data_IF_606036438739
#
_entry.id   IF_606036438739
#
_cell.length_a   1.000
_cell.length_b   1.000
_cell.length_c   1.000
_cell.angle_alpha   90.00
_cell.angle_beta   90.00
_cell.angle_gamma   90.00
#
_symmetry.space_group_name_H-M   'P 1'
#
loop_
_entity.id
_entity.type
_entity.pdbx_description
1 polymer ?
#
# COMPACT_ATOMS: atom_id res chain seq x y z
N UNK A 1 8.69 -11.36 12.08
CA UNK A 1 8.49 -10.46 10.78
C UNK A 1 7.25 -10.94 10.46
N UNK A 2 6.10 -10.01 9.83
CA UNK A 2 5.51 -10.77 9.03
C UNK A 2 4.98 -11.12 7.67
N UNK A 3 3.83 -12.50 7.58
CA UNK A 3 3.99 -12.98 6.08
C UNK A 3 3.28 -11.90 5.19
N UNK A 4 3.43 -12.11 3.96
CA UNK A 4 2.26 -11.29 3.10
C UNK A 4 1.17 -11.81 2.97
N UNK A 5 0.50 -10.56 3.34
CA UNK A 5 -1.02 -10.87 2.76
C UNK A 5 -1.85 -9.77 1.96
N UNK A 6 -2.85 -9.93 1.20
CA UNK A 6 -4.00 -9.03 1.37
C UNK A 6 -5.06 -8.98 1.83
N UNK A 7 -5.36 -7.83 2.83
CA UNK A 7 -7.11 -7.78 3.69
C UNK A 7 -8.04 -7.88 2.63
N UNK A 8 -8.71 -9.17 3.49
CA UNK A 8 -10.33 -9.90 2.92
C UNK A 8 -9.59 -10.88 1.71
N UNK A 9 -8.46 -11.02 1.19
CA UNK A 9 -7.89 -12.76 0.79
C UNK A 9 -8.34 -14.03 2.06
N UNK A 10 -8.44 -14.85 1.25
CA UNK A 10 -8.35 -16.09 1.85
C UNK A 10 -7.28 -16.87 2.57
N UNK A 11 -6.49 -16.97 1.83
CA UNK A 11 -5.03 -17.61 1.35
C UNK A 11 -3.84 -16.85 0.67
N UNK A 12 -2.95 -17.05 0.83
CA UNK A 12 -1.57 -16.55 0.72
C UNK A 12 -1.67 -16.89 -1.23
N UNK A 13 -2.00 -17.87 -1.87
CA UNK A 13 -2.49 -17.60 -3.66
C UNK A 13 -3.74 -16.51 -3.70
N UNK A 14 -4.69 -16.35 -2.99
CA UNK A 14 -5.51 -15.57 -4.02
C UNK A 14 -4.87 -13.90 -3.19
N UNK A 15 -3.59 -13.98 -2.12
CA UNK A 15 -3.70 -12.83 -2.13
C UNK A 15 -2.19 -12.48 -2.95
N UNK A 16 -1.40 -13.24 -3.37
CA UNK A 16 -0.87 -12.77 -4.89
C UNK A 16 -1.78 -12.36 -5.94
N UNK A 17 -2.74 -13.06 -6.17
CA UNK A 17 -4.03 -12.69 -7.41
C UNK A 17 -4.34 -11.33 -6.75
N UNK A 18 -5.04 -11.37 -6.21
CA UNK A 18 -5.38 -9.56 -5.99
C UNK A 18 -4.14 -8.80 -5.69
N UNK A 19 -3.02 -8.79 -5.23
CA UNK A 19 -2.05 -8.02 -5.38
C UNK A 19 -1.52 -7.59 -7.02
N UNK A 20 -1.87 -8.39 -7.62
CA UNK A 20 -1.27 -8.50 -9.08
C UNK A 20 -2.59 -7.86 -9.52
N UNK A 21 -4.13 -7.83 -9.36
CA UNK A 21 -5.03 -7.62 -10.17
C UNK A 21 -4.86 -5.37 -9.65
N UNK A 22 -4.70 -5.58 -8.35
CA UNK A 22 -4.32 -4.04 -8.06
C UNK A 22 -3.31 -3.51 -8.53
N UNK A 23 -2.33 -4.18 -8.66
CA UNK A 23 -0.67 -3.58 -9.10
C UNK A 23 -1.18 -3.44 -10.91
N UNK A 24 -1.82 -4.06 -11.79
CA UNK A 24 -2.78 -3.81 -13.43
C UNK A 24 -3.22 -2.78 -13.22
N UNK A 25 -4.64 -2.80 -12.38
CA UNK A 25 -5.28 -1.66 -12.06
C UNK A 25 -4.53 -0.07 -11.99
N UNK A 26 -3.88 0.03 -10.73
CA UNK A 26 -3.16 1.33 -10.59
C UNK A 26 -1.58 1.16 -11.43
N UNK A 27 -1.72 0.49 -12.31
CA UNK A 27 -0.30 0.72 -13.57
C UNK A 27 1.20 0.98 -12.13
N UNK A 28 0.92 0.03 -11.71
CA UNK A 28 2.37 0.08 -10.78
C UNK A 28 3.46 -0.88 -11.69
N UNK A 29 4.52 -0.22 -11.53
CA UNK A 29 5.95 -1.27 -11.70
C UNK A 29 5.31 -3.10 -11.50
N UNK A 30 6.52 -3.66 -11.80
CA UNK A 30 6.68 -4.98 -11.09
C UNK A 30 7.65 -5.17 -10.14
N UNK A 31 7.16 -5.53 -8.99
CA UNK A 31 8.13 -5.80 -7.42
C UNK A 31 8.45 -6.83 -7.24
N UNK A 32 9.79 -7.36 -6.53
CA UNK A 32 9.92 -8.02 -6.34
C UNK A 32 9.68 -8.43 -4.63
N UNK A 33 9.28 -7.47 -4.03
CA UNK A 33 9.35 -7.11 -2.79
C UNK A 33 8.36 -6.42 -2.02
N UNK A 34 7.54 -7.48 -0.85
CA UNK A 34 6.30 -6.69 -0.82
C UNK A 34 6.33 -5.43 0.25
N UNK A 35 5.47 -4.24 0.40
CA UNK A 35 5.78 -3.55 1.17
C UNK A 35 4.73 -3.79 2.20
N UNK A 36 5.24 -4.01 3.51
CA UNK A 36 4.07 -4.08 4.51
C UNK A 36 3.87 -2.76 5.49
N UNK A 37 4.61 -1.41 5.70
CA UNK A 37 4.39 -0.30 6.25
C UNK A 37 4.92 0.56 5.53
N UNK A 38 4.69 1.81 5.79
CA UNK A 38 5.47 2.99 5.02
C UNK A 38 4.88 4.23 5.70
N UNK A 39 6.55 4.72 6.28
CA UNK A 39 6.12 6.51 7.02
C UNK A 39 6.91 7.46 5.95
N UNK A 40 6.45 8.49 5.73
CA UNK A 40 6.46 9.76 4.87
C UNK A 40 6.18 11.01 5.32
N UNK A 41 6.29 12.19 4.87
CA UNK A 41 6.03 13.47 5.73
C UNK A 41 5.30 13.66 4.48
N UNK A 42 4.06 14.50 4.55
CA UNK A 42 3.22 15.59 3.99
C UNK A 42 2.44 16.43 4.65
N UNK A 43 3.30 17.57 3.86
CA UNK A 43 3.11 19.24 4.48
C UNK A 43 3.80 19.54 6.14
N UNK A 44 4.71 18.85 5.98
CA UNK A 44 5.33 19.43 7.11
C UNK A 44 4.81 18.01 8.54
N UNK A 45 3.84 17.17 8.16
CA UNK A 45 3.27 16.29 9.03
C UNK A 45 4.31 14.37 8.81
N UNK A 46 4.23 14.04 9.79
CA UNK A 46 4.88 12.57 9.70
C UNK A 46 3.65 12.08 9.30
N UNK A 47 3.51 10.76 8.74
CA UNK A 47 2.26 10.11 8.35
C UNK A 47 3.27 8.55 8.13
N UNK A 48 2.02 7.45 8.62
CA UNK A 48 2.33 6.55 7.99
C UNK A 48 1.00 4.97 8.24
N UNK A 49 1.27 4.26 7.73
CA UNK A 49 0.81 3.43 7.40
C UNK A 49 1.14 2.20 7.13
N UNK A 50 0.65 0.69 7.47
CA UNK A 50 0.76 -0.63 7.02
C UNK A 50 -0.53 -1.26 6.45
N UNK A 51 0.23 -2.36 5.59
CA UNK A 51 -1.33 -3.24 4.89
C UNK A 51 -2.17 -4.08 6.21
N UNK A 52 -3.24 -3.77 6.00
CA UNK A 52 -4.12 -4.35 6.80
C UNK A 52 -4.61 -3.09 8.15
N UNK A 53 -4.05 -2.08 8.32
CA UNK A 53 -4.05 -0.88 9.16
C UNK A 53 -4.86 -0.47 8.10
N UNK A 54 -4.81 1.52 8.67
CA UNK A 54 -5.49 2.59 7.88
C UNK A 54 -4.95 3.44 7.60
N UNK A 55 -4.89 4.33 6.79
CA UNK A 55 -4.31 5.17 6.19
C UNK A 55 -4.78 6.56 7.33
N UNK A 56 -3.96 7.75 7.29
CA UNK A 56 -4.14 8.51 8.72
C UNK A 56 -5.30 9.44 7.98
N UNK A 57 -6.36 10.21 8.74
CA UNK A 57 -7.67 10.15 9.21
C UNK A 57 -7.72 11.79 7.54
N UNK A 58 -6.31 12.29 7.67
CA UNK A 58 -6.24 13.42 6.60
C UNK A 58 -6.75 12.95 5.29
N UNK A 59 -6.38 11.76 4.58
CA UNK A 59 -6.97 11.37 3.28
C UNK A 59 -8.53 10.72 3.28
N UNK A 60 -9.14 10.81 4.92
CA UNK A 60 -10.81 10.62 4.40
C UNK A 60 -10.76 9.36 4.00
N UNK A 61 -10.29 8.27 4.36
CA UNK A 61 -10.42 6.95 3.86
C UNK A 61 -11.42 5.90 4.84
N UNK A 62 -11.85 6.87 6.39
CA UNK A 62 -12.69 5.91 7.14
C UNK A 62 -11.76 4.98 7.72
N UNK A 63 -12.61 3.91 7.46
CA UNK A 63 -12.18 2.74 8.35
C UNK A 63 -11.83 1.86 6.87
N UNK A 64 -11.52 2.11 5.70
CA UNK A 64 -10.79 1.41 4.68
C UNK A 64 -9.13 0.61 4.84
N UNK A 65 -9.11 -0.58 5.10
CA UNK A 65 -7.90 -1.06 5.29
C UNK A 65 -6.84 -0.83 4.34
N UNK A 66 -6.07 -0.66 3.97
CA UNK A 66 -4.81 -0.71 3.61
C UNK A 66 -4.64 -2.10 2.75
N UNK A 67 -4.72 -2.04 1.31
CA UNK A 67 -4.30 -3.17 0.58
C UNK A 67 -3.18 -3.60 0.33
N UNK A 68 -2.36 -2.69 -0.13
CA UNK A 68 -1.39 -2.89 -1.15
C UNK A 68 -0.65 -1.05 -1.04
N UNK A 69 0.64 -1.48 -0.67
CA UNK A 69 1.45 0.01 -1.01
C UNK A 69 2.65 -0.64 -1.88
N UNK A 70 2.47 0.22 -3.28
CA UNK A 70 3.49 0.19 -4.17
C UNK A 70 4.73 1.21 -4.19
N UNK A 71 6.05 1.28 -4.73
CA UNK A 71 6.83 2.00 -5.03
C UNK A 71 6.81 2.16 -6.40
N UNK A 72 6.56 3.49 -6.96
CA UNK A 72 6.57 3.58 -8.80
C UNK A 72 7.85 4.81 -8.50
N UNK A 73 8.72 4.40 -8.41
CA UNK A 73 10.34 5.53 -8.32
C UNK A 73 9.65 6.45 -7.38
N UNK A 74 9.36 7.75 -7.79
CA UNK A 74 9.43 9.01 -7.15
C UNK A 74 8.20 9.08 -6.08
N UNK A 75 7.00 8.19 -5.92
CA UNK A 75 6.47 8.49 -4.89
C UNK A 75 5.75 6.33 -5.22
N UNK A 76 4.81 6.60 -3.82
CA UNK A 76 4.33 5.48 -3.34
C UNK A 76 2.53 5.98 -3.99
N UNK A 77 2.43 4.69 -4.44
CA UNK A 77 0.88 3.82 -4.32
C UNK A 77 0.09 3.45 -3.00
N UNK A 78 -0.31 4.00 -2.64
CA UNK A 78 -1.21 3.27 -0.95
C UNK A 78 -2.82 2.99 -1.76
N UNK A 79 -3.20 2.12 -1.59
CA UNK A 79 -4.24 1.60 -1.98
C UNK A 79 -4.94 1.17 -0.97
N UNK A 80 -6.69 1.78 -1.26
CA UNK A 80 -7.36 1.45 -0.10
C UNK A 80 -8.90 0.31 -0.48
N UNK A 81 -9.38 -0.84 0.02
CA UNK A 81 -10.84 -0.83 -0.68
C UNK A 81 -11.38 -0.04 -1.45
N UNK A 82 -11.93 1.31 -1.65
CA UNK A 82 -12.29 1.96 -2.69
C UNK A 82 -11.27 2.62 -3.47
N UNK A 83 -10.43 2.95 -2.72
CA UNK A 83 -9.08 3.93 -3.83
C UNK A 83 -7.89 2.91 -4.25
N UNK A 84 -8.00 2.90 -5.41
CA UNK A 84 -6.44 1.82 -6.48
C UNK A 84 -7.15 0.22 -6.33
N UNK A 85 -8.05 0.07 -5.58
CA UNK A 85 -8.50 -1.34 -5.55
C UNK A 85 -10.30 -2.01 -6.20
N UNK A 86 -11.38 -1.46 -5.92
CA UNK A 86 -12.47 -1.00 -6.57
C UNK A 86 -12.71 -0.11 -7.48
N UNK A 87 -12.60 0.71 -7.28
CA UNK A 87 -12.10 2.30 -8.05
C UNK A 87 -11.26 3.53 -7.44
N UNK A 88 -11.49 4.49 -8.30
CA UNK A 88 -10.82 5.82 -8.03
C UNK A 88 -9.12 5.45 -8.15
N UNK A 89 -8.60 6.57 -7.85
CA UNK A 89 -7.03 6.60 -7.78
C UNK A 89 -6.34 6.39 -6.36
N UNK A 90 -5.62 4.88 -6.18
CA UNK A 90 -4.92 5.26 -4.98
C UNK A 90 -4.35 6.75 -4.07
N UNK A 91 -3.82 6.61 -3.06
CA UNK A 91 -3.13 7.98 -2.15
C UNK A 91 -1.83 7.60 -2.97
N UNK A 92 -1.95 8.96 -3.21
CA UNK A 92 -0.16 9.08 -3.73
C UNK A 92 0.57 10.02 -2.45
N UNK A 93 1.57 9.53 -2.36
CA UNK A 93 2.73 9.41 -0.65
C UNK A 93 4.01 9.61 -2.03
N UNK A 94 4.88 11.00 -1.92
CA UNK A 94 5.76 11.46 -2.71
C UNK A 94 6.70 10.95 -1.76
N UNK A 95 7.63 10.40 -2.66
CA UNK A 95 8.96 10.13 -1.97
C UNK A 95 10.15 10.52 -1.58
N UNK A 96 10.85 10.69 -0.82
CA UNK A 96 11.96 11.99 0.09
C UNK A 96 12.68 11.17 0.76
N UNK A 97 13.67 11.86 1.66
CA UNK A 97 14.61 11.53 2.70
C UNK A 97 14.07 10.82 3.80
N UNK A 98 12.80 11.35 4.07
CA UNK A 98 12.35 11.08 4.91
C UNK A 98 11.16 9.81 4.84
N UNK A 99 11.20 8.87 3.46
CA UNK A 99 10.54 7.96 3.20
C UNK A 99 11.28 7.00 3.95
N UNK A 100 10.11 6.03 4.83
CA UNK A 100 10.85 4.65 4.82
C UNK A 100 10.11 3.48 4.87
N UNK A 101 10.55 2.64 4.33
CA UNK A 101 9.55 1.33 3.87
C UNK A 101 10.34 -0.04 5.13
N UNK A 102 9.07 -0.51 5.18
CA UNK A 102 9.31 -1.76 5.52
C UNK A 102 8.85 -2.93 4.58
N UNK A 103 9.01 -4.07 4.69
CA UNK A 103 8.75 -5.12 3.97
C UNK A 103 8.17 -6.23 4.53
N UNK A 104 7.46 -7.40 3.69
CA UNK A 104 7.04 -8.57 4.13
C UNK A 104 8.31 -9.63 4.21
N UNK A 105 8.12 -10.42 5.50
CA UNK A 105 9.17 -11.51 5.47
C UNK A 105 9.04 -12.18 4.03
N UNK A 106 10.31 -12.36 2.96
CA UNK A 106 10.94 -13.20 2.32
C UNK A 106 10.70 -14.74 2.44
N UNK A 107 10.07 -15.19 1.50
CA UNK A 107 9.52 -17.02 1.88
C UNK A 107 11.03 -17.61 1.69
#
# INVERSE_FOLDING_TARGET
MVKFFVPAANDREHSEEVYEKIRQFVAAPHQERRIASLSWRHNGMQMECYVGGHLPGHYGTGDEPVCAIFDCDNLYKICTTNRGVLRGEPVYAGKDEHSQVSYFEAD
#
